data_IF_143970823177
#
_entry.id   IF_143970823177
#
_cell.length_a   1.000
_cell.length_b   1.000
_cell.length_c   1.000
_cell.angle_alpha   90.00
_cell.angle_beta   90.00
_cell.angle_gamma   90.00
#
_symmetry.space_group_name_H-M   'P 1'
#
loop_
_entity.id
_entity.type
_entity.pdbx_description
1 polymer ?
#
# COMPACT_ATOMS: atom_id res chain seq x y z
N UNK A 1 -28.93 -6.05 40.76
CA UNK A 1 -28.79 -4.65 39.77
C UNK A 1 -27.84 -4.14 40.71
N UNK A 2 -26.68 -4.17 39.73
CA UNK A 2 -25.10 -3.92 39.58
C UNK A 2 -25.15 -3.01 38.50
N UNK A 3 -24.71 -2.13 39.00
CA UNK A 3 -24.88 -0.88 37.62
C UNK A 3 -23.41 -1.25 36.91
N UNK A 4 -23.73 -1.45 35.62
CA UNK A 4 -22.61 -1.79 34.56
C UNK A 4 -21.72 -0.25 34.29
N UNK A 5 -20.90 -0.27 35.48
CA UNK A 5 -19.77 1.39 35.24
C UNK A 5 -18.98 0.80 34.45
N UNK A 6 -19.15 2.08 33.46
CA UNK A 6 -18.23 2.36 32.90
C UNK A 6 -16.74 2.13 32.38
N UNK A 7 -17.20 0.94 31.50
CA UNK A 7 -16.09 0.32 30.60
C UNK A 7 -15.53 0.94 29.48
N UNK A 8 -16.63 2.16 29.49
CA UNK A 8 -16.16 3.38 28.46
C UNK A 8 -14.86 4.13 28.25
N UNK A 9 -13.64 4.17 29.51
CA UNK A 9 -13.35 4.73 29.68
C UNK A 9 -11.27 4.32 28.90
N UNK A 10 -11.94 2.86 28.93
CA UNK A 10 -10.60 2.09 27.78
C UNK A 10 -10.15 2.22 26.36
N UNK A 11 -10.63 2.75 25.40
CA UNK A 11 -10.15 2.91 24.18
C UNK A 11 -10.51 3.97 23.51
N UNK A 12 -9.47 5.63 24.03
CA UNK A 12 -9.34 6.46 23.02
C UNK A 12 -8.89 5.89 21.71
N UNK A 13 -9.54 6.72 20.90
CA UNK A 13 -9.61 5.74 19.52
C UNK A 13 -7.63 6.49 18.95
N UNK A 14 -7.13 7.28 19.52
CA UNK A 14 -5.61 7.57 19.51
C UNK A 14 -4.49 6.33 20.11
N UNK A 15 -5.15 5.79 21.21
CA UNK A 15 -4.13 4.77 21.66
C UNK A 15 -4.36 3.75 21.27
N UNK A 16 -4.92 2.86 20.47
CA UNK A 16 -4.93 2.41 19.64
C UNK A 16 -4.66 2.37 18.05
N UNK A 17 -4.52 3.95 17.49
CA UNK A 17 -3.87 4.13 16.38
C UNK A 17 -2.45 4.08 17.11
N UNK A 18 -1.90 5.14 17.89
CA UNK A 18 -0.59 4.59 18.51
C UNK A 18 0.34 3.40 18.55
N UNK A 19 -0.88 2.98 19.28
CA UNK A 19 -0.31 1.23 19.64
C UNK A 19 0.25 0.29 18.20
N UNK A 20 -0.83 0.74 16.96
CA UNK A 20 -0.74 -0.09 15.99
C UNK A 20 0.66 0.59 15.10
N UNK A 21 0.78 1.70 15.30
CA UNK A 21 2.34 2.51 14.62
C UNK A 21 3.66 2.21 15.66
N UNK A 22 3.36 1.92 16.95
CA UNK A 22 4.55 1.22 17.40
C UNK A 22 4.54 0.23 17.28
N UNK A 23 3.75 -0.85 16.74
CA UNK A 23 3.99 -2.03 16.57
C UNK A 23 4.58 -1.98 15.09
N UNK A 24 3.68 -1.33 14.16
CA UNK A 24 4.02 -1.39 12.62
C UNK A 24 5.71 -0.68 12.53
N UNK A 25 5.88 0.18 13.23
CA UNK A 25 7.88 -0.03 13.48
C UNK A 25 8.49 -0.69 13.89
N UNK A 26 8.28 -1.45 15.44
CA UNK A 26 9.00 -2.42 15.71
C UNK A 26 9.10 -3.91 14.99
N UNK A 27 7.50 -4.16 14.07
CA UNK A 27 7.42 -5.45 13.62
C UNK A 27 8.43 -5.10 12.23
N UNK A 28 8.20 -4.01 11.38
CA UNK A 28 8.94 -4.08 10.33
C UNK A 28 10.66 -3.78 10.48
N UNK A 29 11.16 -3.27 11.71
CA UNK A 29 12.40 -3.13 12.13
C UNK A 29 12.56 -5.04 12.49
N UNK A 30 12.09 -5.26 13.17
CA UNK A 30 12.36 -7.44 13.57
C UNK A 30 12.01 -7.78 11.76
N UNK A 31 11.41 -8.05 10.91
CA UNK A 31 11.05 -8.95 10.17
C UNK A 31 12.27 -8.54 9.10
N UNK A 32 13.31 -7.13 8.73
CA UNK A 32 13.99 -6.94 8.15
C UNK A 32 15.05 -7.43 8.39
N UNK A 33 15.39 -7.05 9.93
CA UNK A 33 16.89 -8.09 10.35
C UNK A 33 16.66 -9.29 10.45
N UNK A 34 16.15 -10.10 10.30
CA UNK A 34 15.67 -11.26 10.73
C UNK A 34 15.56 -11.82 8.98
N UNK A 35 15.56 -11.00 8.15
CA UNK A 35 15.68 -11.65 6.86
C UNK A 35 17.16 -11.36 6.80
N UNK A 36 18.20 -9.83 6.67
CA UNK A 36 19.22 -9.51 6.94
C UNK A 36 20.26 -10.67 7.27
N UNK A 37 19.81 -11.52 8.68
CA UNK A 37 20.53 -12.38 9.22
C UNK A 37 20.29 -13.61 8.11
N UNK A 38 19.61 -13.98 7.68
CA UNK A 38 19.59 -15.10 6.91
C UNK A 38 20.20 -15.23 5.41
N UNK A 39 20.33 -14.12 5.07
CA UNK A 39 20.40 -13.56 3.14
C UNK A 39 22.06 -12.65 3.64
N UNK A 40 22.83 -12.36 4.31
CA UNK A 40 23.48 -11.41 4.17
C UNK A 40 23.05 -9.69 4.41
N UNK A 41 23.84 -8.67 4.22
CA UNK A 41 23.56 -7.51 4.18
C UNK A 41 23.07 -7.21 2.64
N UNK A 42 22.09 -6.75 2.28
CA UNK A 42 21.68 -6.14 1.03
C UNK A 42 22.53 -4.58 0.60
N UNK A 43 22.48 -4.52 -0.63
CA UNK A 43 22.99 -2.77 -0.66
C UNK A 43 21.77 -2.29 -0.50
N UNK A 44 22.22 -1.00 0.00
CA UNK A 44 21.82 -0.17 1.26
C UNK A 44 20.35 0.15 0.54
N UNK A 45 20.25 0.38 -0.73
CA UNK A 45 18.78 0.79 -1.58
C UNK A 45 17.86 -0.52 -1.60
N UNK A 46 18.52 -1.85 -1.63
CA UNK A 46 17.75 -2.43 -2.10
C UNK A 46 17.44 -3.26 -0.20
N UNK A 47 18.09 -2.70 0.74
CA UNK A 47 17.24 -3.37 2.35
C UNK A 47 16.26 -2.23 2.29
N UNK A 48 16.30 -0.95 1.82
CA UNK A 48 15.53 0.36 2.19
C UNK A 48 14.02 0.09 1.44
N UNK A 49 13.93 -0.77 -0.18
CA UNK A 49 13.06 -1.18 -0.88
C UNK A 49 12.24 -2.33 0.01
N UNK A 50 12.96 -3.26 0.68
CA UNK A 50 12.73 -4.45 1.32
C UNK A 50 11.83 -3.63 2.55
N UNK A 51 12.39 -3.02 3.11
CA UNK A 51 11.80 -2.66 4.51
C UNK A 51 10.41 -1.72 4.00
N UNK A 52 10.32 -1.06 2.67
CA UNK A 52 9.10 -0.26 2.32
C UNK A 52 7.91 -1.21 2.31
N UNK A 53 8.60 -2.61 1.47
CA UNK A 53 7.57 -3.66 1.36
C UNK A 53 6.83 -4.10 2.41
N UNK A 54 7.78 -4.22 3.51
CA UNK A 54 7.02 -4.81 4.87
C UNK A 54 6.59 -3.58 5.79
N UNK A 55 6.75 -2.31 5.39
CA UNK A 55 6.23 -1.65 6.25
C UNK A 55 4.70 -1.64 5.35
N UNK A 56 4.28 -1.21 3.80
CA UNK A 56 3.30 -1.31 3.70
C UNK A 56 2.10 -2.55 3.95
N UNK A 57 2.85 -3.72 3.56
CA UNK A 57 2.18 -4.81 4.43
C UNK A 57 2.07 -4.56 5.75
N UNK A 58 2.61 -4.71 5.97
CA UNK A 58 1.78 -4.21 7.81
C UNK A 58 0.81 -3.70 8.08
N UNK A 59 1.36 -2.15 7.74
CA UNK A 59 0.30 -0.97 7.53
C UNK A 59 -1.11 -1.17 7.25
N UNK A 60 -1.13 -1.83 6.03
CA UNK A 60 -2.52 -2.24 5.56
C UNK A 60 -3.14 -3.21 6.41
N UNK A 61 -2.37 -4.53 7.01
CA UNK A 61 -2.96 -5.05 7.96
C UNK A 61 -3.32 -4.59 9.46
N UNK A 62 -2.70 -3.93 9.98
CA UNK A 62 -2.78 -2.95 11.05
C UNK A 62 -3.57 -1.80 11.20
N UNK A 63 -4.23 -2.14 9.64
CA UNK A 63 -5.00 -0.80 9.56
C UNK A 63 -6.18 -0.73 10.92
N UNK A 64 -6.24 0.53 11.93
CA UNK A 64 -7.02 0.06 12.99
C UNK A 64 -8.93 0.68 12.61
N UNK A 65 -9.20 -0.36 12.02
CA UNK A 65 -10.56 -0.59 11.43
C UNK A 65 -11.76 0.20 12.42
N UNK A 66 -11.65 -0.40 13.68
CA UNK A 66 -12.73 -0.20 14.91
C UNK A 66 -12.30 0.86 15.99
N UNK A 67 -11.23 1.67 15.60
CA UNK A 67 -11.07 2.78 15.85
C UNK A 67 -11.21 3.91 15.09
N UNK A 68 -11.21 3.56 13.80
CA UNK A 68 -11.31 4.84 12.70
C UNK A 68 -13.09 4.90 12.13
N UNK A 69 -13.50 3.28 12.72
CA UNK A 69 -15.28 3.81 12.50
C UNK A 69 -15.48 4.67 12.75
N UNK A 70 -15.23 5.66 13.26
CA UNK A 70 -16.17 6.71 13.94
C UNK A 70 -15.99 7.98 12.61
N UNK A 71 -15.38 7.55 12.12
CA UNK A 71 -14.65 8.72 10.99
C UNK A 71 -15.63 8.77 9.74
N UNK A 72 -15.55 9.39 9.02
CA UNK A 72 -15.63 9.43 7.38
C UNK A 72 -14.46 8.31 6.92
N UNK A 73 -15.06 7.62 5.77
CA UNK A 73 -13.92 6.39 5.27
C UNK A 73 -12.86 7.47 4.52
N UNK A 74 -12.92 8.85 4.31
CA UNK A 74 -11.91 9.49 3.41
C UNK A 74 -10.70 10.49 5.22
N UNK A 75 -11.77 10.41 6.52
CA UNK A 75 -10.81 11.37 7.47
C UNK A 75 -10.14 10.04 8.19
N UNK A 76 -10.93 8.52 7.97
CA UNK A 76 -9.63 7.58 8.47
C UNK A 76 -8.63 7.42 7.57
N UNK A 77 -9.04 7.60 5.94
CA UNK A 77 -7.46 7.09 5.57
C UNK A 77 -6.34 8.18 5.71
N UNK A 78 -6.87 9.52 5.98
CA UNK A 78 -6.02 10.99 5.95
C UNK A 78 -5.29 10.63 7.51
N UNK A 79 -5.87 10.17 8.50
CA UNK A 79 -5.60 9.81 9.71
C UNK A 79 -4.16 9.08 10.16
N UNK A 80 -4.98 8.12 8.91
CA UNK A 80 -3.77 6.70 8.84
C UNK A 80 -2.44 6.66 8.16
N UNK A 81 -2.89 7.64 6.62
CA UNK A 81 -1.60 7.92 5.88
C UNK A 81 -0.78 8.94 7.02
N UNK A 82 -1.47 9.81 7.43
CA UNK A 82 -0.41 10.57 8.61
C UNK A 82 0.12 10.21 9.53
N UNK A 83 -0.38 9.43 10.14
CA UNK A 83 0.35 8.26 11.34
C UNK A 83 1.26 7.26 10.85
N UNK A 84 1.15 6.89 9.56
CA UNK A 84 1.87 5.80 8.47
C UNK A 84 2.93 6.56 8.60
N UNK A 85 2.95 7.48 7.86
CA UNK A 85 4.11 8.77 6.85
C UNK A 85 5.31 8.82 8.22
N UNK A 86 4.58 9.22 9.59
CA UNK A 86 5.32 9.50 10.74
C UNK A 86 6.08 8.35 11.17
N UNK A 87 5.54 7.02 10.70
CA UNK A 87 5.53 6.10 11.57
C UNK A 87 7.01 5.36 10.56
N UNK A 88 6.65 5.59 8.81
CA UNK A 88 8.18 5.62 8.20
C UNK A 88 9.31 6.25 8.39
N UNK A 89 8.76 7.93 8.77
CA UNK A 89 9.66 8.69 9.32
C UNK A 89 10.60 7.89 10.40
N UNK A 90 9.91 7.73 11.41
CA UNK A 90 10.79 6.97 12.31
C UNK A 90 11.52 5.95 12.29
N UNK A 91 11.02 4.65 11.54
CA UNK A 91 11.70 4.02 11.27
C UNK A 91 12.68 3.87 10.44
N UNK A 92 12.85 4.29 9.26
CA UNK A 92 14.03 4.76 8.50
C UNK A 92 14.74 5.72 9.30
N UNK A 93 14.85 6.56 10.16
CA UNK A 93 15.35 7.56 11.21
C UNK A 93 16.45 6.49 12.01
N UNK A 94 15.93 5.32 12.61
CA UNK A 94 16.64 4.36 13.55
C UNK A 94 17.30 3.68 12.68
N UNK A 95 16.66 3.13 11.31
CA UNK A 95 17.68 1.91 10.83
C UNK A 95 18.28 2.40 9.52
N UNK A 96 18.55 3.73 9.06
CA UNK A 96 19.53 4.02 7.96
C UNK A 96 19.79 5.41 7.90
N UNK A 97 20.99 5.80 8.75
CA UNK A 97 21.62 7.34 8.31
C UNK A 97 21.40 7.70 6.70
N UNK A 98 20.47 7.84 6.64
CA UNK A 98 19.75 8.56 4.94
C UNK A 98 19.75 9.82 5.40
N UNK A 99 19.93 10.46 4.37
CA UNK A 99 19.99 11.71 3.84
C UNK A 99 18.76 12.32 3.90
N UNK A 100 17.72 13.24 4.61
CA UNK A 100 16.51 14.03 4.56
C UNK A 100 15.71 13.75 3.18
N UNK A 101 16.42 13.60 2.06
CA UNK A 101 15.87 14.13 0.93
C UNK A 101 15.05 11.56 0.51
N UNK A 102 16.09 10.89 0.97
CA UNK A 102 15.68 9.77 0.93
C UNK A 102 14.19 9.43 1.94
N UNK A 103 14.80 9.93 2.85
CA UNK A 103 13.85 9.94 4.24
C UNK A 103 11.84 10.42 3.61
N UNK A 104 12.50 11.79 2.89
CA UNK A 104 10.90 12.65 2.65
C UNK A 104 10.38 11.73 1.54
N UNK A 105 11.35 10.90 0.55
CA UNK A 105 10.67 10.38 -0.86
C UNK A 105 10.18 8.96 -0.55
N UNK A 106 11.37 8.33 0.09
CA UNK A 106 10.23 7.04 0.91
C UNK A 106 9.04 7.18 1.79
N UNK A 107 9.04 8.23 2.61
CA UNK A 107 7.58 8.13 3.32
C UNK A 107 6.74 8.67 2.48
N UNK A 108 6.80 9.65 0.90
CA UNK A 108 6.00 9.75 0.28
C UNK A 108 5.19 8.78 -0.42
N UNK A 109 6.24 7.87 -1.04
CA UNK A 109 5.99 6.79 -1.78
C UNK A 109 5.43 6.18 -1.70
N UNK A 110 5.68 4.91 0.28
CA UNK A 110 4.95 4.44 0.52
C UNK A 110 2.98 5.02 1.64
N UNK A 111 3.18 6.45 1.70
CA UNK A 111 2.20 6.76 2.07
C UNK A 111 0.85 6.71 0.65
N UNK A 112 1.64 7.40 -0.42
CA UNK A 112 0.80 7.08 -1.61
C UNK A 112 0.65 5.50 -1.96
N UNK A 113 1.04 4.78 -1.94
CA UNK A 113 0.53 3.40 -1.94
C UNK A 113 -0.51 2.64 -0.76
N UNK A 114 -0.17 3.35 0.17
CA UNK A 114 -1.18 2.88 1.16
C UNK A 114 -2.76 3.44 0.55
N UNK A 115 -2.73 4.56 0.41
CA UNK A 115 -3.74 5.23 0.17
C UNK A 115 -4.57 4.88 -0.73
N UNK A 116 -4.11 4.53 -2.10
CA UNK A 116 -4.52 3.60 -3.13
C UNK A 116 -5.40 2.49 -2.96
N UNK A 117 -4.08 1.50 -2.12
CA UNK A 117 -5.04 0.24 -1.45
C UNK A 117 -6.33 0.39 -0.74
N UNK A 118 -5.81 1.09 0.36
CA UNK A 118 -7.04 1.57 1.06
C UNK A 118 -8.37 2.47 -0.03
N UNK A 119 -8.29 2.85 -1.04
CA UNK A 119 -9.43 3.00 -1.82
C UNK A 119 -10.05 2.14 -2.58
N UNK A 120 -8.82 1.21 -2.57
CA UNK A 120 -9.78 0.07 -3.93
C UNK A 120 -10.36 -0.90 -2.43
N UNK A 121 -10.18 -1.01 -1.56
CA UNK A 121 -10.57 -1.47 -0.33
C UNK A 121 -12.31 -1.06 -0.42
N UNK A 122 -12.29 -0.05 -0.18
CA UNK A 122 -13.34 0.92 -0.17
C UNK A 122 -14.36 0.59 -1.14
N UNK A 123 -13.74 0.92 -2.53
CA UNK A 123 -14.07 0.21 -3.99
C UNK A 123 -14.89 -0.77 -3.58
N UNK A 124 -14.07 -2.06 -3.10
CA UNK A 124 -14.71 -3.68 -3.35
C UNK A 124 -15.66 -3.44 -2.19
N UNK A 125 -15.60 -3.21 -1.07
CA UNK A 125 -16.57 -3.52 -0.01
C UNK A 125 -18.00 -2.82 -0.33
N UNK A 126 -18.42 -1.75 -1.39
CA UNK A 126 -19.15 -1.16 -1.97
C UNK A 126 -20.00 -2.50 -3.15
N UNK A 127 -18.60 -2.76 -3.99
CA UNK A 127 -18.96 -3.69 -4.69
C UNK A 127 -19.28 -5.05 -4.76
N UNK A 128 -19.17 -5.40 -3.63
CA UNK A 128 -19.32 -6.63 -3.12
C UNK A 128 -20.22 -6.95 -1.54
N UNK A 129 -20.87 -6.30 -1.66
CA UNK A 129 -21.93 -5.63 -0.15
C UNK A 129 -20.89 -5.39 0.71
N UNK A 130 -21.59 -4.36 1.65
CA UNK A 130 -20.52 -3.65 2.39
C UNK A 130 -20.14 -4.57 3.46
N UNK A 131 -20.01 -5.42 3.88
CA UNK A 131 -19.87 -6.56 4.89
C UNK A 131 -18.89 -7.40 4.10
N UNK A 132 -17.98 -7.25 3.28
CA UNK A 132 -17.16 -8.27 2.71
C UNK A 132 -15.83 -8.23 3.43
N UNK A 133 -15.85 -8.78 4.48
CA UNK A 133 -14.59 -9.54 5.37
C UNK A 133 -13.33 -10.01 4.23
N UNK A 134 -13.86 -10.11 3.17
CA UNK A 134 -12.64 -10.31 1.80
C UNK A 134 -12.40 -9.21 1.12
N UNK A 135 -12.32 -7.64 1.13
CA UNK A 135 -11.91 -6.96 0.38
C UNK A 135 -10.66 -6.58 0.58
N UNK A 136 -10.30 -6.44 2.03
CA UNK A 136 -8.93 -6.54 1.95
C UNK A 136 -7.80 -7.31 1.81
N UNK A 137 -8.54 -8.44 2.06
CA UNK A 137 -7.66 -9.97 1.39
C UNK A 137 -7.67 -9.74 -0.38
N UNK A 138 -8.40 -9.62 -1.01
CA UNK A 138 -8.43 -9.65 -2.17
C UNK A 138 -7.27 -8.27 -2.60
N UNK A 139 -7.60 -6.91 -2.29
CA UNK A 139 -6.63 -6.06 -2.25
C UNK A 139 -5.54 -6.37 -2.01
N UNK A 140 -5.13 -6.75 -1.29
CA UNK A 140 -3.72 -7.19 -0.85
C UNK A 140 -3.23 -8.29 -1.78
N UNK A 141 -3.66 -9.55 -1.86
CA UNK A 141 -3.61 -10.47 -2.76
C UNK A 141 -3.01 -10.25 -4.17
N UNK A 142 -4.51 -9.32 -4.58
CA UNK A 142 -4.38 -8.63 -6.26
C UNK A 142 -2.73 -7.49 -6.24
N UNK A 143 -2.06 -6.98 -5.04
CA UNK A 143 -0.78 -5.77 -4.84
C UNK A 143 0.06 -7.12 -4.87
N UNK A 144 -0.05 -8.09 -4.49
CA UNK A 144 1.17 -9.01 -4.74
C UNK A 144 1.59 -9.62 -5.83
N UNK A 145 -0.08 -10.48 -6.14
CA UNK A 145 0.30 -10.77 -7.90
C UNK A 145 0.67 -9.29 -8.90
N UNK A 146 0.41 -8.22 -8.77
CA UNK A 146 0.43 -7.51 -9.74
C UNK A 146 1.89 -6.88 -9.31
N UNK A 147 2.63 -7.06 -8.12
CA UNK A 147 4.18 -6.57 -7.82
C UNK A 147 5.06 -7.71 -8.48
N UNK A 148 4.56 -8.40 -8.29
CA UNK A 148 5.06 -10.43 -9.58
C UNK A 148 5.17 -10.24 -11.03
N UNK A 149 3.98 -8.85 -11.55
CA UNK A 149 3.59 -9.14 -12.96
C UNK A 149 5.02 -9.28 -13.84
N UNK A 150 6.23 -8.50 -13.70
CA UNK A 150 7.61 -8.40 -14.31
C UNK A 150 8.61 -9.87 -13.89
N UNK A 151 7.74 -10.97 -13.33
CA UNK A 151 8.62 -12.45 -12.94
C UNK A 151 7.73 -13.14 -14.10
N UNK A 152 6.15 -13.11 -13.88
CA UNK A 152 5.61 -14.30 -14.35
C UNK A 152 4.99 -13.55 -15.98
N UNK A 153 4.79 -12.57 -16.13
CA UNK A 153 4.37 -12.22 -17.63
C UNK A 153 5.48 -12.04 -18.52
N UNK A 154 6.55 -11.98 -17.85
CA UNK A 154 8.04 -11.97 -18.89
C UNK A 154 8.25 -12.26 -20.14
N UNK A 155 7.92 -13.58 -20.11
CA UNK A 155 7.87 -14.49 -21.04
C UNK A 155 6.91 -14.37 -22.36
N UNK A 156 5.55 -13.48 -21.79
CA UNK A 156 4.11 -13.19 -22.37
C UNK A 156 5.06 -11.50 -23.11
N UNK A 157 5.57 -10.86 -22.52
CA UNK A 157 6.02 -9.76 -23.53
C UNK A 157 7.33 -9.80 -24.57
N UNK A 158 7.52 -11.70 -24.13
CA UNK A 158 9.24 -11.37 -24.92
C UNK A 158 8.23 -11.48 -26.37
N UNK A 159 7.32 -12.07 -26.68
CA UNK A 159 6.44 -12.96 -27.80
C UNK A 159 5.13 -12.25 -28.42
N UNK A 160 5.34 -10.73 -27.40
CA UNK A 160 4.10 -9.65 -28.01
C UNK A 160 4.75 -9.21 -29.17
N UNK A 161 3.97 -8.93 -30.38
CA UNK A 161 4.86 -8.01 -31.79
C UNK A 161 5.33 -7.03 -31.32
N UNK A 162 5.13 -5.88 -30.50
CA UNK A 162 5.76 -4.67 -29.46
C UNK A 162 6.13 -4.69 -28.48
N UNK A 163 7.38 -6.24 -28.70
CA UNK A 163 7.56 -6.42 -27.23
C UNK A 163 8.11 -6.06 -26.39
N UNK A 164 9.01 -4.62 -26.55
CA UNK A 164 9.69 -3.61 -25.53
C UNK A 164 8.22 -2.62 -24.83
N UNK A 165 7.54 -2.25 -26.24
CA UNK A 165 6.05 -1.18 -25.62
C UNK A 165 5.22 -2.50 -24.27
N UNK A 166 5.44 -3.55 -24.58
CA UNK A 166 4.50 -4.37 -23.62
C UNK A 166 5.32 -4.62 -22.54
N UNK A 167 6.62 -4.86 -22.43
CA UNK A 167 7.55 -4.92 -21.50
C UNK A 167 7.57 -3.75 -20.31
N UNK A 168 7.51 -3.04 -20.81
CA UNK A 168 7.69 -1.04 -20.43
C UNK A 168 6.06 -1.05 -20.19
N UNK A 169 4.89 -1.36 -20.24
CA UNK A 169 3.63 -1.41 -19.43
C UNK A 169 3.79 -2.03 -18.38
N UNK A 170 3.61 -3.18 -18.61
CA UNK A 170 3.95 -4.91 -17.72
C UNK A 170 4.93 -4.27 -15.96
N UNK A 171 6.50 -3.07 -16.53
CA UNK A 171 7.38 -3.24 -15.65
C UNK A 171 6.47 -2.29 -15.27
N UNK A 172 5.78 -0.84 -15.81
CA UNK A 172 4.95 0.23 -15.17
C UNK A 172 3.84 -0.01 -14.22
N UNK A 173 3.21 -1.00 -14.41
CA UNK A 173 2.39 -1.47 -13.73
C UNK A 173 2.86 -1.96 -12.24
N UNK A 174 3.84 -2.38 -12.14
CA UNK A 174 4.05 -2.96 -10.68
C UNK A 174 4.23 -1.95 -9.68
N UNK A 175 3.63 -1.89 -8.72
CA UNK A 175 3.96 -1.15 -7.19
C UNK A 175 5.77 -1.24 -6.87
N UNK A 176 6.41 -2.73 -7.12
CA UNK A 176 7.47 -2.00 -6.67
C UNK A 176 8.41 -1.28 -7.90
N UNK A 177 7.97 -1.76 -8.92
CA UNK A 177 8.92 -0.63 -9.74
C UNK A 177 8.42 0.87 -9.46
N UNK A 178 7.57 1.07 -8.91
CA UNK A 178 7.25 2.59 -8.28
C UNK A 178 7.97 2.99 -7.09
N UNK A 179 8.28 1.63 -6.16
CA UNK A 179 9.03 2.10 -4.88
C UNK A 179 10.61 1.98 -5.91
N UNK A 180 10.80 1.16 -6.70
CA UNK A 180 12.29 1.48 -7.24
C UNK A 180 12.55 2.66 -7.89
N UNK A 181 11.48 2.93 -8.44
CA UNK A 181 11.55 4.49 -9.35
C UNK A 181 11.70 5.50 -8.41
N UNK A 182 11.23 5.45 -7.26
CA UNK A 182 11.60 6.28 -5.89
C UNK A 182 12.46 6.44 -5.16
N UNK A 183 13.29 5.19 -5.22
CA UNK A 183 14.32 5.39 -4.89
C UNK A 183 15.95 5.17 -5.83
N UNK A 184 15.33 5.53 -6.66
CA UNK A 184 16.15 5.59 -7.83
C UNK A 184 17.32 4.20 -7.53
N UNK A 185 16.48 2.75 -7.63
CA UNK A 185 17.19 1.46 -7.22
C UNK A 185 16.70 1.05 -8.85
N UNK A 186 17.38 0.39 -9.30
CA UNK A 186 17.02 -0.29 -10.68
C UNK A 186 17.19 -2.32 -10.15
N UNK A 187 16.29 -2.46 -9.62
CA UNK A 187 15.96 -3.85 -8.96
C UNK A 187 16.24 -4.97 -10.61
N UNK A 188 15.15 -4.33 -11.65
CA UNK A 188 15.59 -5.67 -13.19
C UNK A 188 16.74 -5.68 -13.20
N UNK A 189 17.95 -4.94 -12.73
CA UNK A 189 19.45 -4.98 -12.69
C UNK A 189 20.12 -5.95 -11.39
N UNK A 190 19.22 -6.29 -10.42
CA UNK A 190 19.93 -6.91 -9.48
C UNK A 190 19.96 -8.41 -10.20
N UNK A 191 21.09 -9.08 -9.23
CA UNK A 191 21.51 -10.26 -10.17
C UNK A 191 20.08 -11.73 -9.95
N UNK A 192 19.63 -11.70 -8.72
CA UNK A 192 18.44 -12.31 -8.70
C UNK A 192 17.62 -12.14 -10.36
N UNK A 193 16.95 -10.48 -10.63
CA UNK A 193 16.42 -10.67 -11.71
C UNK A 193 16.56 -11.02 -13.42
N UNK A 194 18.35 -10.87 -13.38
CA UNK A 194 18.79 -11.02 -14.18
C UNK A 194 18.75 -12.91 -14.61
N UNK A 195 18.62 -13.71 -13.40
CA UNK A 195 18.87 -15.05 -13.73
C UNK A 195 17.29 -15.68 -13.70
N UNK A 196 16.42 -14.70 -13.57
CA UNK A 196 14.89 -15.34 -13.53
C UNK A 196 13.96 -14.86 -14.01
N UNK A 197 14.26 -13.61 -14.58
CA UNK A 197 13.97 -12.93 -15.92
C UNK A 197 14.11 -13.14 -17.06
N UNK A 198 13.90 -12.53 -18.57
CA UNK A 198 13.71 -12.23 -19.54
C UNK A 198 14.23 -10.57 -19.57
N UNK A 199 13.69 -9.66 -18.74
CA UNK A 199 13.61 -8.36 -18.58
C UNK A 199 14.83 -7.91 -17.87
N UNK A 200 15.95 -8.54 -17.44
CA UNK A 200 17.33 -8.03 -16.74
C UNK A 200 17.96 -7.74 -17.92
N UNK A 201 18.14 -8.17 -19.20
CA UNK A 201 18.87 -7.55 -19.98
C UNK A 201 18.32 -6.34 -21.15
N UNK A 202 16.92 -6.04 -20.58
CA UNK A 202 16.27 -4.31 -21.32
C UNK A 202 16.70 -3.60 -20.84
N UNK A 203 17.07 -2.42 -21.29
CA UNK A 203 17.24 -1.44 -21.18
C UNK A 203 15.87 -0.64 -21.10
N UNK A 204 15.10 -0.58 -19.60
CA UNK A 204 14.29 0.14 -18.68
C UNK A 204 14.39 1.84 -18.55
N UNK A 205 13.69 2.53 -19.27
CA UNK A 205 13.12 3.73 -18.99
C UNK A 205 12.58 4.27 -17.75
N UNK A 206 12.72 4.04 -16.39
CA UNK A 206 11.25 3.99 -15.85
C UNK A 206 11.23 5.39 -15.92
N UNK A 207 9.72 5.59 -15.94
CA UNK A 207 8.82 6.86 -15.84
C UNK A 207 9.57 7.72 -14.52
N UNK A 208 9.61 9.08 -15.01
CA UNK A 208 10.17 9.84 -14.10
C UNK A 208 9.21 10.07 -12.11
N UNK A 209 9.94 9.94 -11.33
CA UNK A 209 8.92 9.84 -9.67
C UNK A 209 7.63 11.07 -9.80
N UNK A 210 8.20 11.95 -9.75
CA UNK A 210 6.94 12.87 -10.32
C UNK A 210 5.75 12.42 -11.13
N UNK A 211 5.99 11.91 -12.26
CA UNK A 211 4.83 11.95 -13.16
C UNK A 211 4.02 10.29 -12.50
N UNK A 212 4.85 9.34 -12.01
CA UNK A 212 4.47 8.29 -11.47
C UNK A 212 3.57 8.10 -10.57
N UNK A 213 3.85 9.21 -9.36
CA UNK A 213 3.55 9.92 -8.50
C UNK A 213 2.13 10.35 -8.39
N UNK A 214 1.83 11.32 -9.69
CA UNK A 214 0.76 11.67 -10.40
C UNK A 214 -0.60 10.86 -10.65
N UNK A 215 0.16 9.52 -11.51
CA UNK A 215 -0.62 8.55 -11.72
C UNK A 215 -1.65 7.92 -10.58
N UNK A 216 -0.10 7.50 -9.37
CA UNK A 216 -1.08 6.28 -8.37
C UNK A 216 -1.83 7.71 -7.87
N UNK A 217 -1.63 8.87 -7.44
CA UNK A 217 -2.69 9.81 -6.88
C UNK A 217 -3.70 10.08 -7.54
N UNK A 218 -3.97 10.49 -8.34
CA UNK A 218 -5.16 10.60 -9.97
C UNK A 218 -6.00 9.15 -9.77
N UNK A 219 -5.33 8.03 -9.92
CA UNK A 219 -5.95 6.49 -9.70
C UNK A 219 -6.69 6.75 -8.01
N UNK A 220 -6.01 6.94 -7.40
CA UNK A 220 -6.73 6.76 -6.18
C UNK A 220 -7.71 7.89 -5.60
N UNK A 221 -7.80 9.43 -6.36
CA UNK A 221 -8.54 10.36 -6.63
C UNK A 221 -9.92 9.59 -7.15
N UNK A 222 -9.91 9.27 -8.30
CA UNK A 222 -10.26 8.50 -9.32
C UNK A 222 -11.38 7.12 -8.56
N UNK A 223 -11.02 6.60 -7.64
CA UNK A 223 -11.12 5.25 -6.82
C UNK A 223 -12.33 5.53 -5.96
N UNK A 224 -11.37 6.83 -5.05
CA UNK A 224 -12.10 7.08 -3.71
C UNK A 224 -13.53 8.05 -4.63
N UNK A 225 -13.45 8.63 -5.51
CA UNK A 225 -14.41 9.33 -5.88
C UNK A 225 -15.50 7.81 -6.47
N UNK A 226 -15.36 7.06 -7.14
CA UNK A 226 -16.16 6.36 -7.51
C UNK A 226 -16.68 5.38 -6.46
N UNK A 227 -15.75 5.08 -5.17
CA UNK A 227 -16.21 4.52 -4.19
C UNK A 227 -17.68 5.34 -3.61
N UNK A 228 -17.33 6.77 -3.38
CA UNK A 228 -18.38 7.75 -2.71
C UNK A 228 -19.49 7.52 -3.47
N UNK A 229 -19.22 7.65 -4.70
CA UNK A 229 -20.50 7.93 -5.76
C UNK A 229 -21.44 6.54 -5.72
N UNK A 230 -20.98 5.28 -4.90
CA UNK A 230 -21.33 3.87 -5.18
C UNK A 230 -22.21 4.34 -3.52
N UNK A 231 -21.73 4.82 -3.11
CA UNK A 231 -21.95 4.75 -1.16
C UNK A 231 -23.03 5.65 -1.35
N UNK A 232 -23.22 6.69 -2.43
CA UNK A 232 -24.73 7.42 -2.10
C UNK A 232 -25.64 6.94 -2.70
N UNK A 233 -25.09 5.72 -3.86
CA UNK A 233 -26.30 5.48 -4.48
C UNK A 233 -27.24 4.10 -3.79
N UNK A 234 -26.16 4.06 -2.97
CA UNK A 234 -27.00 2.33 -2.18
C UNK A 234 -27.95 3.52 -0.89
N UNK A 235 -27.40 4.32 -0.07
CA UNK A 235 -28.14 5.44 0.47
C UNK A 235 -29.62 5.82 0.16
N UNK A 236 -29.42 6.06 -0.90
CA UNK A 236 -31.03 6.60 -1.95
C UNK A 236 -31.58 5.35 -1.94
N UNK A 237 -31.11 4.22 -2.50
CA UNK A 237 -31.90 3.42 -2.84
C UNK A 237 -32.81 2.13 -1.79
N UNK A 238 -32.16 2.77 -0.06
CA UNK A 238 -32.20 1.94 0.91
C UNK A 238 -33.76 3.08 1.46
N UNK A 239 -33.77 4.33 1.47
CA UNK A 239 -34.83 5.54 1.78
C UNK A 239 -36.08 5.21 1.17
N UNK A 240 -35.59 4.83 -0.63
CA UNK A 240 -36.89 4.53 -1.08
C UNK A 240 -37.80 2.98 -0.50
N UNK A 241 -36.95 1.95 -0.10
CA UNK A 241 -37.41 1.12 0.44
C UNK A 241 -37.94 1.09 1.49
N UNK A 242 -38.16 1.80 2.48
CA UNK A 242 -38.59 1.92 3.28
C UNK A 242 -39.58 2.78 3.78
N UNK A 243 -39.39 3.71 3.07
CA UNK A 243 -41.21 4.50 2.32
C UNK A 243 -42.22 3.23 1.93
N UNK A 244 -41.84 2.53 1.03
CA UNK A 244 -42.93 1.59 0.53
C UNK A 244 -43.40 0.49 1.79
N UNK A 245 -42.86 -0.30 2.53
CA UNK A 245 -42.73 -0.62 4.01
C UNK A 245 -44.23 -0.43 5.17
N UNK A 246 -44.19 1.31 5.00
CA UNK A 246 -45.50 1.91 5.81
C UNK A 246 -46.53 1.76 5.09
#
# INVERSE_FOLDING_TARGET
MLKEHDSHLFSKPWIEVLSRCLMLVLLTFALSEMFVLKTGRLPPKADLLLRMCYFVTLAFFLFPQNALSRLSSLGAMAMWGLASLLSVIILLSITTMANLYVLAISSIAVTIVLMLMMSIVQLLKHLFNSHSSVAPLLTFVSFVVISAVPVWLGLWAEYAVDGEYSANILIAMSPLSYFSVMLDYDYLRSAWFYQNTPFGALRFDYLSPVYYSFLLLASTFVILVLSHLLEKKELISNLFKKEKTV
#
